data_IF_611430821333
#
_entry.id   IF_611430821333
#
_cell.length_a   1.000
_cell.length_b   1.000
_cell.length_c   1.000
_cell.angle_alpha   90.00
_cell.angle_beta   90.00
_cell.angle_gamma   90.00
#
_symmetry.space_group_name_H-M   'P 1'
#
loop_
_entity.id
_entity.type
_entity.pdbx_description
1 polymer ?
#
# COMPACT_ATOMS: atom_id res chain seq x y z
N UNK A 1 10.30 18.50 2.60
CA UNK A 1 11.62 17.54 2.09
C UNK A 1 11.04 16.87 0.65
N UNK A 2 11.28 17.91 -0.43
CA UNK A 2 10.23 16.71 -1.82
C UNK A 2 10.85 15.83 -2.14
N UNK A 3 9.68 14.81 -1.99
CA UNK A 3 10.21 13.33 -2.39
C UNK A 3 10.12 13.15 -3.73
N UNK A 4 10.22 14.34 -5.13
CA UNK A 4 10.51 14.44 -6.29
C UNK A 4 11.47 13.18 -6.95
N UNK A 5 12.38 13.23 -6.30
CA UNK A 5 13.40 12.68 -6.92
C UNK A 5 13.29 11.00 -6.95
N UNK A 6 12.38 10.64 -6.75
CA UNK A 6 12.16 8.71 -6.22
C UNK A 6 10.44 8.54 -7.20
N UNK A 7 10.34 9.90 -7.92
CA UNK A 7 9.19 9.95 -9.04
C UNK A 7 9.02 8.82 -10.10
N UNK A 8 10.43 8.77 -10.68
CA UNK A 8 10.56 8.08 -12.04
C UNK A 8 10.60 6.49 -11.20
N UNK A 9 10.66 5.92 -10.05
CA UNK A 9 10.87 4.62 -9.39
C UNK A 9 9.63 4.42 -9.37
N UNK A 10 8.65 5.55 -8.21
CA UNK A 10 7.00 5.26 -8.00
C UNK A 10 6.47 4.92 -9.57
N UNK A 11 6.72 6.12 -10.45
CA UNK A 11 6.30 5.54 -11.69
C UNK A 11 6.72 3.94 -12.31
N UNK A 12 7.81 3.79 -12.29
CA UNK A 12 8.16 2.47 -12.76
C UNK A 12 7.21 0.67 -11.74
N UNK A 13 6.91 1.12 -10.62
CA UNK A 13 6.13 0.13 -9.93
C UNK A 13 4.51 0.31 -10.31
N UNK A 14 4.70 1.39 -10.32
CA UNK A 14 3.05 2.18 -10.61
C UNK A 14 2.25 1.33 -12.28
N UNK A 15 3.74 1.32 -13.15
CA UNK A 15 3.09 0.70 -14.50
C UNK A 15 3.62 -0.74 -14.12
N UNK A 16 4.09 -1.89 -13.56
CA UNK A 16 3.85 -3.07 -13.37
C UNK A 16 2.82 -3.29 -12.68
N UNK A 17 2.29 -2.46 -11.78
CA UNK A 17 1.08 -2.81 -11.35
C UNK A 17 -0.16 -3.01 -11.96
N UNK A 18 -0.58 -1.60 -12.97
CA UNK A 18 -1.10 -1.60 -14.00
C UNK A 18 -1.46 -2.84 -15.00
N UNK A 19 0.57 -3.37 -15.16
CA UNK A 19 0.16 -4.28 -16.13
C UNK A 19 -0.39 -5.41 -15.86
N UNK A 20 0.04 -5.63 -14.24
CA UNK A 20 -0.48 -6.80 -13.49
C UNK A 20 -2.35 -6.84 -13.78
N UNK A 21 -3.26 -5.72 -13.16
CA UNK A 21 -4.27 -5.70 -13.46
C UNK A 21 -4.86 -5.47 -14.60
N UNK A 22 -4.45 -5.53 -15.78
CA UNK A 22 -4.61 -5.08 -17.70
C UNK A 22 -5.03 -6.22 -17.59
N UNK A 23 -6.46 -6.68 -18.18
CA UNK A 23 -6.82 -8.25 -19.40
C UNK A 23 -7.40 -7.63 -20.67
N UNK A 24 -7.80 -8.25 -21.34
CA UNK A 24 -8.31 -8.19 -22.70
C UNK A 24 -9.70 -6.98 -22.69
N UNK A 25 -10.21 -6.87 -21.10
CA UNK A 25 -11.36 -5.58 -21.10
C UNK A 25 -11.25 -4.65 -20.69
N UNK A 26 -9.18 -4.42 -20.33
CA UNK A 26 -9.04 -3.39 -19.70
C UNK A 26 -8.38 -3.35 -18.42
N UNK A 27 -8.45 -1.99 -17.71
CA UNK A 27 -8.33 -1.90 -16.23
C UNK A 27 -9.36 -1.55 -15.74
N UNK A 28 -9.77 -2.22 -14.70
CA UNK A 28 -10.74 -1.65 -13.31
C UNK A 28 -9.98 -1.24 -12.38
N UNK A 29 -10.15 0.08 -12.36
CA UNK A 29 -9.45 1.44 -11.88
C UNK A 29 -9.49 0.94 -9.83
N UNK A 30 -10.29 0.27 -9.56
CA UNK A 30 -10.69 0.12 -8.31
C UNK A 30 -9.35 -1.25 -7.88
N UNK A 31 -9.02 -2.25 -8.74
CA UNK A 31 -8.74 -3.48 -8.27
C UNK A 31 -7.17 -2.53 -8.70
N UNK A 32 -6.69 -1.90 -9.59
CA UNK A 32 -5.66 -0.99 -9.95
C UNK A 32 -5.09 -0.59 -8.57
N UNK A 33 -5.97 0.28 -7.71
CA UNK A 33 -5.70 1.29 -6.83
C UNK A 33 -5.29 0.28 -5.58
N UNK A 34 -6.03 -0.83 -5.55
CA UNK A 34 -6.45 -2.03 -4.45
C UNK A 34 -4.75 -2.66 -4.82
N UNK A 35 -4.01 -3.01 -5.75
CA UNK A 35 -2.79 -3.71 -5.75
C UNK A 35 -1.85 -3.18 -5.60
N UNK A 36 -1.81 -1.82 -5.34
CA UNK A 36 -0.80 -0.94 -4.93
C UNK A 36 -1.24 -0.67 -3.21
N UNK A 37 -2.37 -0.19 -3.17
CA UNK A 37 -2.18 -0.04 -1.58
C UNK A 37 -2.26 -1.27 -0.74
N UNK A 38 -2.40 -2.49 -0.98
CA UNK A 38 -1.86 -3.96 -0.56
C UNK A 38 -0.54 -3.85 -0.63
N UNK A 39 0.38 -3.58 -1.75
CA UNK A 39 1.57 -3.50 -1.21
C UNK A 39 2.82 -2.41 -0.55
N UNK A 40 1.64 -1.40 -0.55
CA UNK A 40 1.88 0.09 -0.04
C UNK A 40 1.76 -1.08 2.07
N UNK A 41 0.76 -1.66 2.11
CA UNK A 41 0.65 -2.23 3.40
C UNK A 41 1.24 -2.88 3.95
N UNK A 42 1.93 -4.15 2.85
CA UNK A 42 3.15 -4.87 3.34
C UNK A 42 4.09 -4.17 3.49
N UNK A 43 4.55 -3.41 2.52
CA UNK A 43 5.73 -2.54 2.30
C UNK A 43 5.97 -1.73 3.89
N UNK A 44 5.14 -1.47 4.69
CA UNK A 44 5.13 -0.78 5.83
C UNK A 44 5.30 -1.84 7.12
N UNK A 45 4.55 -2.80 6.73
CA UNK A 45 4.62 -4.25 7.92
C UNK A 45 6.71 -4.64 7.66
N UNK A 46 7.18 -4.23 6.67
CA UNK A 46 8.37 -5.11 6.45
C UNK A 46 9.35 -3.75 7.21
N UNK A 47 9.02 -2.39 6.87
CA UNK A 47 9.53 -0.91 7.33
C UNK A 47 9.72 -1.10 8.69
N UNK A 48 8.45 -1.41 9.59
CA UNK A 48 8.30 -1.03 11.01
C UNK A 48 9.29 -2.58 11.67
N UNK A 49 9.91 -3.77 10.90
CA UNK A 49 10.65 -4.81 11.44
C UNK A 49 9.72 -5.77 12.65
N UNK A 50 8.26 -5.27 11.92
CA UNK A 50 7.50 -6.64 13.41
C UNK A 50 7.30 -7.97 12.80
N UNK A 51 7.78 -8.14 11.40
CA UNK A 51 7.48 -9.28 11.19
C UNK A 51 8.68 -9.58 10.07
N UNK A 52 8.99 -10.22 10.02
CA UNK A 52 9.87 -10.96 8.70
C UNK A 52 9.10 -11.74 7.69
N UNK A 53 8.74 -11.20 7.28
CA UNK A 53 7.53 -11.29 6.27
C UNK A 53 7.85 -12.89 4.98
N UNK A 54 9.43 -12.68 5.09
CA UNK A 54 9.62 -13.88 4.22
C UNK A 54 9.88 -15.21 5.26
N UNK A 55 10.23 -15.23 6.13
CA UNK A 55 10.65 -15.89 7.20
C UNK A 55 9.87 -16.08 8.68
N UNK A 56 8.38 -16.00 8.47
CA UNK A 56 7.56 -16.60 9.76
C UNK A 56 7.21 -17.44 9.72
N UNK A 57 6.59 -17.97 10.99
CA UNK A 57 5.26 -19.66 10.93
C UNK A 57 4.29 -18.48 11.62
N UNK A 58 3.89 -17.59 11.03
CA UNK A 58 2.14 -16.89 10.94
C UNK A 58 1.59 -17.68 10.29
N UNK A 59 0.13 -17.81 9.86
CA UNK A 59 -0.61 -17.67 9.27
C UNK A 59 -0.91 -16.66 8.71
N UNK A 60 -0.53 -16.67 7.14
CA UNK A 60 -1.07 -15.25 6.14
C UNK A 60 -2.96 -14.63 6.26
N UNK A 61 -2.98 -13.75 6.32
CA UNK A 61 -4.23 -13.29 6.83
C UNK A 61 -4.70 -13.58 7.88
N UNK A 62 -3.73 -13.83 9.24
CA UNK A 62 -4.09 -13.61 10.38
C UNK A 62 -3.59 -11.94 10.70
N UNK A 63 -4.41 -11.42 11.49
CA UNK A 63 -4.43 -10.01 12.27
C UNK A 63 -2.87 -10.15 12.72
N UNK A 64 -2.26 -8.68 12.54
CA UNK A 64 -0.68 -8.34 13.35
C UNK A 64 -0.71 -6.85 13.98
N UNK A 65 -0.51 -6.60 15.40
CA UNK A 65 -0.88 -5.43 15.97
C UNK A 65 0.67 -4.96 16.40
N UNK A 66 1.10 -4.10 16.17
CA UNK A 66 2.11 -2.96 16.79
C UNK A 66 2.22 -1.41 16.57
N UNK A 67 2.74 -0.98 17.27
CA UNK A 67 2.45 0.13 17.89
C UNK A 67 4.13 0.76 16.30
N UNK A 68 5.12 0.20 16.16
CA UNK A 68 5.93 0.46 15.28
C UNK A 68 5.35 0.35 13.41
N UNK A 69 4.30 -0.36 13.87
CA UNK A 69 3.63 -0.31 12.43
C UNK A 69 2.47 1.15 12.07
N UNK A 70 2.23 1.45 13.37
CA UNK A 70 1.26 3.18 13.36
C UNK A 70 2.26 4.38 12.87
N UNK A 71 3.78 3.48 13.40
CA UNK A 71 4.55 4.81 13.00
C UNK A 71 5.03 5.15 11.79
N UNK A 72 5.27 3.50 10.97
CA UNK A 72 5.57 3.73 9.46
C UNK A 72 4.38 4.24 8.94
N UNK A 73 3.01 3.55 9.42
CA UNK A 73 1.82 4.72 8.59
C UNK A 73 1.37 6.00 8.47
N UNK A 74 1.69 6.44 10.11
CA UNK A 74 0.84 8.05 9.87
C UNK A 74 1.94 8.86 11.04
N UNK A 75 2.94 7.63 11.54
CA UNK A 75 3.84 8.43 12.54
C UNK A 75 3.10 8.56 13.78
N UNK A 76 2.50 7.81 14.18
CA UNK A 76 1.60 7.36 15.26
C UNK A 76 0.66 8.80 15.44
N UNK A 77 0.08 9.52 14.01
CA UNK A 77 -1.14 10.14 14.19
C UNK A 77 -2.48 9.79 13.68
N UNK A 78 -3.15 10.77 14.49
CA UNK A 78 -4.90 10.42 14.36
C UNK A 78 -5.53 10.98 12.68
N UNK A 79 -4.61 12.05 12.27
CA UNK A 79 -4.88 13.40 11.82
C UNK A 79 -3.83 12.93 10.58
N UNK A 80 -4.72 12.84 9.30
CA UNK A 80 -3.64 13.01 7.88
C UNK A 80 -2.77 14.20 8.00
N UNK A 81 -2.76 15.24 8.41
CA UNK A 81 -2.37 16.47 7.97
C UNK A 81 -0.99 16.49 9.34
N UNK A 82 -0.65 15.94 10.05
CA UNK A 82 -0.02 15.74 11.04
C UNK A 82 0.96 14.77 11.25
N UNK A 83 0.68 13.84 10.25
CA UNK A 83 1.18 12.42 9.56
C UNK A 83 2.69 13.12 9.30
N UNK A 84 4.01 12.52 9.22
CA UNK A 84 5.06 12.98 9.06
C UNK A 84 5.11 12.35 7.18
N UNK A 85 5.97 13.39 6.27
CA UNK A 85 5.99 12.89 4.94
C UNK A 85 6.80 11.66 5.05
N UNK A 86 7.33 11.47 5.81
CA UNK A 86 8.04 9.78 5.26
C UNK A 86 7.25 8.69 5.75
N UNK A 87 5.75 9.31 6.53
CA UNK A 87 4.59 8.07 6.39
C UNK A 87 3.96 7.53 5.00
N UNK A 88 3.88 6.24 5.74
CA UNK A 88 2.45 6.13 4.26
C UNK A 88 1.59 7.28 4.29
N UNK A 89 1.12 7.81 5.17
CA UNK A 89 -0.51 8.84 4.97
C UNK A 89 0.37 10.29 5.06
N UNK A 90 1.36 10.56 4.99
CA UNK A 90 1.97 11.46 4.72
C UNK A 90 2.68 11.80 3.19
N UNK A 91 3.18 10.48 2.88
CA UNK A 91 3.49 10.88 1.35
C UNK A 91 2.30 10.42 0.74
N UNK A 92 1.43 10.08 0.65
CA UNK A 92 0.03 10.15 0.16
C UNK A 92 -0.61 11.52 -0.17
N UNK A 93 -0.77 11.82 1.44
CA UNK A 93 -1.14 13.61 1.17
C UNK A 93 -0.19 13.95 0.26
N UNK A 94 0.60 14.06 0.53
CA UNK A 94 1.85 15.39 -0.38
C UNK A 94 1.60 14.75 -1.80
N UNK A 95 1.61 13.87 -2.29
CA UNK A 95 1.42 13.00 -3.24
C UNK A 95 0.22 13.48 -4.13
N UNK A 96 -1.04 13.80 -3.15
CA UNK A 96 -2.34 13.60 -4.23
C UNK A 96 -3.08 14.82 -3.91
N UNK A 97 -2.89 15.58 -2.40
CA UNK A 97 -3.55 16.48 -2.32
C UNK A 97 -3.53 17.93 -3.09
N UNK A 98 -2.12 18.42 -3.51
CA UNK A 98 -1.96 19.59 -4.33
C UNK A 98 -2.29 19.59 -5.95
N UNK A 99 -2.86 18.11 -6.51
CA UNK A 99 -3.25 17.73 -8.12
C UNK A 99 -4.50 17.14 -8.38
N UNK A 100 -5.23 16.52 -7.07
CA UNK A 100 -6.38 15.32 -7.27
C UNK A 100 -7.56 16.17 -6.38
N UNK A 101 -7.44 16.32 -5.00
CA UNK A 101 -8.43 16.63 -4.32
C UNK A 101 -8.21 17.61 -2.95
N UNK A 102 -9.22 17.93 -2.73
CA UNK A 102 -8.81 19.04 -1.42
C UNK A 102 -8.12 17.91 0.08
N UNK A 103 -7.35 18.45 1.04
CA UNK A 103 -7.58 17.93 2.29
C UNK A 103 -8.36 17.27 2.97
N UNK A 104 -9.57 17.95 3.45
CA UNK A 104 -10.90 17.76 3.52
C UNK A 104 -11.57 16.51 2.47
N UNK A 105 -10.84 15.63 1.69
CA UNK A 105 -11.53 14.70 0.72
C UNK A 105 -10.34 13.50 1.48
N UNK A 106 -9.55 13.91 2.24
CA UNK A 106 -8.50 12.47 2.79
C UNK A 106 -8.95 11.93 3.73
N UNK A 107 -9.50 10.37 4.05
CA UNK A 107 -10.24 9.82 5.30
C UNK A 107 -9.14 9.73 6.90
N UNK A 108 -10.28 10.45 7.43
CA UNK A 108 -10.06 10.39 8.83
C UNK A 108 -8.72 8.72 9.70
N UNK A 109 -7.45 9.28 9.43
CA UNK A 109 -6.80 7.81 9.98
C UNK A 109 -7.38 6.95 11.24
N UNK A 110 -7.91 7.65 12.42
CA UNK A 110 -8.53 7.16 13.39
C UNK A 110 -9.50 6.00 12.70
N UNK A 111 -10.49 6.47 11.66
CA UNK A 111 -11.51 5.80 11.15
C UNK A 111 -10.82 4.72 10.51
N UNK A 112 -10.09 4.71 10.14
CA UNK A 112 -8.94 3.59 9.05
C UNK A 112 -8.44 2.66 10.64
N UNK A 113 -8.37 3.12 11.75
CA UNK A 113 -7.59 2.00 12.77
C UNK A 113 -8.78 1.57 13.19
N UNK A 114 -10.41 2.50 13.29
CA UNK A 114 -10.81 1.87 14.32
C UNK A 114 -11.94 0.64 13.22
N UNK A 115 -11.74 0.70 11.87
CA UNK A 115 -12.33 -0.45 10.71
C UNK A 115 -11.85 -1.24 10.68
N UNK A 116 -9.89 -1.06 11.07
CA UNK A 116 -9.69 -2.42 10.89
C UNK A 116 -9.67 -3.18 12.32
N UNK A 117 -9.43 -2.73 13.59
CA UNK A 117 -9.58 -2.80 14.53
C UNK A 117 -11.36 -3.76 14.99
N UNK A 118 -12.03 -2.84 14.44
CA UNK A 118 -13.45 -4.07 14.01
C UNK A 118 -13.78 -4.94 13.13
N UNK A 119 -13.00 -4.65 12.49
CA UNK A 119 -12.87 -6.35 11.41
C UNK A 119 -12.30 -7.98 11.70
N UNK A 120 -11.43 -7.09 13.12
CA UNK A 120 -10.85 -8.51 13.29
C UNK A 120 -11.44 -10.00 13.32
N UNK A 121 -10.91 -10.74 12.30
CA UNK A 121 -11.88 -12.39 12.29
C UNK A 121 -13.08 -12.03 11.61
N UNK A 122 -14.19 -10.83 11.24
CA UNK A 122 -14.72 -10.87 10.32
C UNK A 122 -14.80 -10.98 8.97
N UNK A 123 -13.61 -10.73 8.04
CA UNK A 123 -13.42 -10.40 7.19
C UNK A 123 -12.74 -11.83 6.30
N UNK A 124 -13.38 -12.29 4.90
CA UNK A 124 -12.87 -13.62 4.08
C UNK A 124 -11.04 -13.76 4.56
N UNK A 125 -10.87 -14.87 4.41
CA UNK A 125 -9.54 -14.83 3.80
C UNK A 125 -9.08 -13.77 2.67
N UNK A 126 -7.60 -13.50 2.69
CA UNK A 126 -7.02 -12.36 1.50
C UNK A 126 -7.67 -11.45 1.45
N UNK A 127 -9.39 -10.72 2.01
CA UNK A 127 -9.43 -10.06 1.89
C UNK A 127 -9.60 -8.72 3.23
N UNK A 128 -9.84 -7.17 2.86
CA UNK A 128 -9.56 -6.58 3.88
C UNK A 128 -10.68 -5.92 3.91
N UNK A 129 -11.16 -5.35 5.14
CA UNK A 129 -12.49 -4.51 5.49
C UNK A 129 -12.68 -2.93 4.70
N UNK A 130 -13.69 -2.86 3.71
CA UNK A 130 -13.54 -1.66 3.22
C UNK A 130 -15.00 -1.41 2.97
N UNK A 131 -15.47 0.28 3.18
CA UNK A 131 -16.65 0.79 3.21
C UNK A 131 -16.67 1.43 2.11
N UNK A 132 -16.52 1.57 1.31
CA UNK A 132 -16.76 1.75 -0.15
C UNK A 132 -17.74 1.14 -0.84
N UNK A 133 -18.85 1.63 -1.43
CA UNK A 133 -20.08 1.05 -2.03
C UNK A 133 -19.49 -0.75 -2.96
N UNK A 134 -20.80 -1.13 -3.25
CA UNK A 134 -20.08 -2.16 -3.43
C UNK A 134 -20.02 -2.88 -5.06
N UNK A 135 -20.09 -1.66 -6.10
CA UNK A 135 -19.61 -1.48 -7.42
C UNK A 135 -18.33 -1.41 -7.12
N UNK A 136 -18.01 -0.77 -6.17
CA UNK A 136 -16.37 -0.29 -6.24
C UNK A 136 -15.79 -0.87 -5.39
N UNK A 137 -15.75 -2.37 -4.40
CA UNK A 137 -15.16 -3.60 -3.80
C UNK A 137 -13.95 -3.99 -4.60
N UNK A 138 -13.00 -4.21 -4.36
CA UNK A 138 -11.88 -4.87 -5.38
C UNK A 138 -13.03 -6.31 -5.63
N UNK A 139 -11.93 -6.86 -6.82
CA UNK A 139 -12.30 -8.20 -7.30
C UNK A 139 -11.31 -9.20 -6.79
N UNK A 140 -10.02 -8.05 -6.56
CA UNK A 140 -8.63 -9.06 -6.65
C UNK A 140 -8.70 -9.30 -4.94
N UNK A 141 -7.57 -10.16 -4.88
CA UNK A 141 -7.54 -10.40 -3.48
C UNK A 141 -6.59 -9.53 -3.05
N UNK A 142 -6.91 -8.97 -2.03
CA UNK A 142 -5.27 -7.93 -1.57
C UNK A 142 -4.22 -8.80 -1.06
N UNK A 143 -4.29 -9.72 -0.43
CA UNK A 143 -3.02 -10.61 0.47
C UNK A 143 -2.56 -10.81 -0.92
N UNK A 144 -2.92 -11.81 -2.12
CA UNK A 144 -2.21 -12.11 -2.75
C UNK A 144 -1.72 -11.15 -4.12
N UNK A 145 -2.11 -10.58 -4.04
CA UNK A 145 -1.36 -9.12 -4.89
C UNK A 145 -0.53 -8.20 -4.37
N UNK A 146 -0.46 -8.23 -2.84
CA UNK A 146 0.56 -8.24 -2.28
C UNK A 146 2.00 -8.89 -2.78
N UNK A 147 2.13 -10.16 -2.41
CA UNK A 147 2.91 -11.07 -2.22
C UNK A 147 3.57 -11.08 -4.17
N UNK A 148 2.23 -11.13 -4.72
CA UNK A 148 2.96 -11.42 -6.34
C UNK A 148 3.46 -10.24 -7.18
N UNK A 149 2.80 -8.51 -6.73
CA UNK A 149 3.72 -7.87 -6.36
C UNK A 149 5.18 -7.54 -5.82
N UNK A 150 5.05 -7.73 -4.67
CA UNK A 150 6.46 -7.79 -4.15
C UNK A 150 8.06 -8.24 -4.98
N UNK A 151 7.70 -9.49 -5.81
CA UNK A 151 9.82 -8.93 -6.54
C UNK A 151 9.89 -7.91 -7.16
N UNK A 152 8.63 -7.30 -7.86
CA UNK A 152 8.94 -6.11 -8.40
C UNK A 152 9.17 -4.78 -7.46
N UNK A 153 8.42 -4.90 -6.26
CA UNK A 153 8.75 -3.66 -5.10
C UNK A 153 10.39 -3.94 -4.76
N UNK A 154 10.39 -5.22 -4.23
CA UNK A 154 12.38 -4.98 -4.28
C UNK A 154 13.02 -4.97 -5.29
N UNK A 155 12.62 -5.09 -6.51
CA UNK A 155 13.49 -4.91 -7.45
C UNK A 155 13.86 -3.17 -7.79
N UNK A 156 12.54 -3.01 -7.85
CA UNK A 156 13.07 -1.09 -7.74
C UNK A 156 13.28 -0.59 -6.44
N UNK A 157 12.88 -0.79 -5.71
CA UNK A 157 13.74 -0.52 -4.38
C UNK A 157 15.41 -0.80 -4.47
N UNK A 158 16.21 -1.42 -5.01
CA UNK A 158 17.28 -2.13 -5.04
C UNK A 158 18.22 -1.26 -6.36
N UNK A 159 17.11 -0.81 -6.93
CA UNK A 159 17.72 0.44 -7.89
C UNK A 159 17.80 1.37 -7.47
N UNK A 160 17.01 1.87 -6.69
CA UNK A 160 16.74 3.40 -6.33
C UNK A 160 18.05 3.30 -5.44
N UNK A 161 18.30 2.25 -4.53
CA UNK A 161 19.45 1.72 -3.53
C UNK A 161 20.80 2.61 -4.38
N UNK A 162 21.38 1.76 -5.23
CA UNK A 162 22.34 1.47 -5.95
C UNK A 162 22.37 3.27 -6.97
N UNK A 163 21.23 3.90 -7.16
CA UNK A 163 21.37 5.12 -7.83
C UNK A 163 21.96 5.86 -6.43
N UNK A 164 20.85 5.60 -5.34
CA UNK A 164 21.55 6.75 -4.39
C UNK A 164 22.93 6.60 -4.00
N UNK A 165 23.41 4.97 -3.99
CA UNK A 165 24.93 4.81 -3.29
C UNK A 165 25.72 5.16 -4.92
N UNK A 166 25.40 5.42 -5.46
CA UNK A 166 26.45 6.22 -7.29
C UNK A 166 26.21 8.23 -6.62
N UNK A 167 25.72 8.49 -5.98
CA UNK A 167 25.35 9.40 -5.86
C UNK A 167 24.59 10.34 -6.84
N UNK A 168 23.59 9.42 -7.54
CA UNK A 168 22.81 10.11 -8.32
C UNK A 168 21.76 10.17 -8.25
N UNK A 169 21.19 9.90 -6.97
CA UNK A 169 19.82 10.51 -6.24
C UNK A 169 20.31 10.42 -4.44
N UNK A 170 20.00 11.62 -3.86
CA UNK A 170 19.67 11.86 -2.60
C UNK A 170 19.41 10.80 -1.89
N UNK A 171 20.52 10.70 -0.71
CA UNK A 171 20.06 9.93 0.56
C UNK A 171 19.10 10.46 1.44
N UNK A 172 17.90 10.27 1.96
CA UNK A 172 16.53 11.08 2.00
C UNK A 172 16.17 10.28 3.30
N UNK A 173 16.43 10.39 4.91
CA UNK A 173 16.01 10.36 6.12
C UNK A 173 14.95 10.16 6.11
N UNK A 174 14.39 8.62 6.61
CA UNK A 174 13.30 7.95 6.53
C UNK A 174 12.28 7.45 5.44
N UNK A 175 13.39 7.29 3.73
CA UNK A 175 12.61 6.74 2.95
C UNK A 175 13.15 5.33 3.00
N UNK A 176 12.31 4.59 2.74
CA UNK A 176 12.09 3.13 2.63
C UNK A 176 11.21 2.90 1.49
N UNK A 177 10.60 1.55 1.16
CA UNK A 177 9.87 1.07 0.70
C UNK A 177 8.67 1.21 0.30
N UNK A 178 8.10 1.57 2.06
CA UNK A 178 6.33 1.81 2.09
C UNK A 178 6.30 3.74 1.47
N UNK A 179 7.62 4.68 1.38
CA UNK A 179 7.27 5.57 0.86
C UNK A 179 7.07 5.66 -0.72
N UNK A 180 7.86 4.92 -0.80
CA UNK A 180 7.92 4.32 -2.88
C UNK A 180 6.71 4.14 -3.36
N UNK A 181 6.03 2.90 -2.61
CA UNK A 181 4.81 2.33 -2.94
C UNK A 181 3.75 3.37 -2.54
N UNK A 182 3.54 4.50 -1.48
CA UNK A 182 2.92 5.12 -0.90
C UNK A 182 2.98 6.43 -2.36
N UNK A 183 4.03 6.60 -2.77
CA UNK A 183 3.77 7.42 -4.36
C UNK A 183 3.49 6.60 -5.03
N UNK A 184 3.73 5.83 -5.60
CA UNK A 184 3.14 4.81 -7.11
C UNK A 184 1.58 4.91 -6.79
N UNK A 185 1.21 4.54 -5.60
CA UNK A 185 -0.18 4.72 -5.17
C UNK A 185 -0.95 5.32 -6.05
N UNK A 186 -0.44 6.48 -4.60
CA UNK A 186 -0.68 8.26 -5.44
C UNK A 186 -0.65 8.72 -6.90
N UNK A 187 0.04 7.97 -7.42
CA UNK A 187 0.51 8.44 -8.85
C UNK A 187 -0.80 7.55 -9.42
N UNK A 188 -1.27 6.28 -9.00
CA UNK A 188 -2.14 5.94 -9.66
C UNK A 188 -3.52 6.31 -9.40
N UNK A 189 -3.58 6.65 -8.17
CA UNK A 189 -5.14 7.62 -7.97
C UNK A 189 -5.15 8.70 -8.70
N UNK A 190 -3.83 9.58 -9.35
CA UNK A 190 -3.97 10.38 -10.08
C UNK A 190 -4.47 10.50 -11.59
N UNK A 191 -3.76 8.75 -11.85
CA UNK A 191 -3.75 8.50 -13.04
C UNK A 191 -5.71 8.26 -13.26
N UNK A 192 -6.07 7.59 -12.85
CA UNK A 192 -7.76 6.80 -12.12
C UNK A 192 -8.90 8.03 -11.87
N UNK A 193 -8.47 9.04 -11.90
CA UNK A 193 -8.91 10.54 -11.15
C UNK A 193 -10.35 10.55 -11.98
N UNK A 194 -9.88 10.51 -13.45
CA UNK A 194 -11.01 10.37 -14.73
C UNK A 194 -12.27 9.33 -14.48
N UNK A 195 -11.35 8.20 -13.98
CA UNK A 195 -12.57 7.34 -14.31
C UNK A 195 -13.22 6.39 -12.94
N UNK A 196 -12.71 6.84 -11.85
CA UNK A 196 -13.06 6.36 -10.12
C UNK A 196 -12.91 8.01 -9.52
N UNK A 197 -14.08 8.03 -8.67
CA UNK A 197 -14.10 9.53 -7.80
C UNK A 197 -13.39 9.56 -6.92
N UNK A 198 -12.24 11.01 -6.88
CA UNK A 198 -11.24 10.43 -5.91
C UNK A 198 -11.18 10.69 -3.97
N UNK A 199 -12.77 10.80 -3.52
CA UNK A 199 -12.79 10.12 -2.14
C UNK A 199 -13.28 8.95 -2.28
N UNK A 200 -13.70 8.32 -3.48
CA UNK A 200 -13.57 6.70 -3.57
C UNK A 200 -12.36 5.97 -3.33
N UNK A 201 -11.40 6.66 -4.35
CA UNK A 201 -10.22 5.82 -4.72
C UNK A 201 -9.03 6.22 -3.29
N UNK A 202 -9.40 7.47 -2.75
CA UNK A 202 -8.83 7.62 -1.51
C UNK A 202 -9.51 6.92 -0.17
N UNK A 203 -10.15 6.63 0.09
CA UNK A 203 -11.34 5.55 1.09
C UNK A 203 -10.74 4.40 0.29
N UNK A 204 -10.57 3.99 -0.45
CA UNK A 204 -9.88 2.64 -0.94
C UNK A 204 -8.64 2.35 -0.64
N UNK A 205 -7.74 3.42 -1.55
CA UNK A 205 -6.36 2.97 -1.16
C UNK A 205 -6.17 3.00 0.61
N UNK A 206 -6.90 3.93 1.25
CA UNK A 206 -5.88 4.04 2.57
C UNK A 206 -6.96 2.78 3.70
N UNK A 207 -8.24 2.42 3.27
CA UNK A 207 -8.69 1.44 3.98
C UNK A 207 -8.00 -0.16 3.95
N UNK A 208 -7.46 -0.63 2.15
CA UNK A 208 -6.53 -1.13 1.91
C UNK A 208 -5.32 -1.71 2.78
N UNK A 209 -4.83 -0.21 2.61
CA UNK A 209 -3.64 0.10 2.99
C UNK A 209 -3.22 -0.24 4.51
N UNK A 210 -3.92 -0.06 5.25
CA UNK A 210 -4.75 0.10 7.01
C UNK A 210 -4.54 -1.44 7.16
N UNK A 211 -5.59 -1.70 6.21
CA UNK A 211 -5.85 -3.37 6.20
C UNK A 211 -4.87 -4.60 6.22
N UNK A 212 -4.39 -4.21 5.05
CA UNK A 212 -2.96 -4.78 5.13
C UNK A 212 -1.42 -4.81 5.59
N UNK A 213 -1.58 -3.75 5.96
CA UNK A 213 -0.37 -2.87 6.89
C UNK A 213 -0.84 -3.47 8.48
N UNK A 214 -1.90 -4.79 8.63
CA UNK A 214 -2.44 -4.91 9.76
C UNK A 214 -2.59 -6.94 9.60
N UNK A 215 -2.46 -7.33 8.46
CA UNK A 215 -2.71 -8.62 8.08
C UNK A 215 -1.44 -9.53 7.81
N UNK A 216 -0.89 -10.24 8.19
CA UNK A 216 0.02 -11.44 8.36
C UNK A 216 0.40 -11.81 6.67
N UNK A 217 1.42 -11.37 6.02
CA UNK A 217 1.61 -11.30 4.50
C UNK A 217 1.96 -12.66 4.76
N UNK A 218 1.36 -12.99 2.88
CA UNK A 218 1.96 -14.45 2.45
C UNK A 218 2.97 -14.52 2.38
N UNK A 219 3.72 -15.72 3.13
CA UNK A 219 5.29 -16.21 2.54
C UNK A 219 5.43 -17.27 1.40
N UNK A 220 6.66 -17.16 1.14
CA UNK A 220 6.92 -17.82 -0.12
C UNK A 220 6.41 -19.72 -0.18
N UNK A 221 6.93 -20.19 1.69
CA UNK A 221 6.64 -21.50 2.22
C UNK A 221 5.22 -21.79 2.58
N UNK A 222 4.68 -20.55 2.63
CA UNK A 222 3.18 -20.86 2.98
C UNK A 222 2.00 -20.87 1.47
N UNK A 223 2.61 -20.30 0.22
CA UNK A 223 1.86 -20.66 -1.11
C UNK A 223 2.47 -21.63 -1.54
N UNK A 224 3.74 -22.40 -1.21
CA UNK A 224 4.31 -23.34 -1.74
C UNK A 224 3.33 -24.61 -1.13
N UNK A 225 3.22 -24.13 0.05
CA UNK A 225 2.47 -25.55 0.86
C UNK A 225 1.01 -25.27 0.61
N UNK A 226 0.15 -24.40 0.41
CA UNK A 226 -1.11 -24.36 -0.35
C UNK A 226 -0.83 -25.03 -1.79
N UNK A 227 -0.38 -24.55 -2.75
CA UNK A 227 0.27 -25.25 -3.97
C UNK A 227 -0.05 -26.94 -3.88
N UNK A 228 0.73 -27.61 -2.62
CA UNK A 228 1.20 -28.98 -2.71
C UNK A 228 -0.16 -29.79 -2.38
N UNK A 229 -1.43 -29.05 -1.80
CA UNK A 229 -2.46 -29.80 -0.97
C UNK A 229 -3.49 -29.35 -2.11
N UNK A 230 -3.52 -28.85 -3.51
CA UNK A 230 -4.20 -28.67 -5.04
C UNK A 230 -4.24 -29.74 -6.10
#
# INVERSE_FOLDING_TARGET
MALTPFEPAAVALRDVALAYVQDERGVRVEDYVTVLAAATGEAAIVASGVIDIEHNELTPGAAVFGDAINEVLSGDATDVTAAPPTSVAGALRDRVAPGVTGLDALPSLERCYRLVAGAVGEVPWGQVAVTVPEEHRPTVLPLQAAFDLRPAVVAVCARVDDEVRAGRLPSVEGWDRHVLCALALGSAIEQAREALDPATALTLAFEVTFGMAKTVPMSQAAFDAAAADT
#
